data_IF_174490236221
#
_entry.id   IF_174490236221
#
_cell.length_a   1.000
_cell.length_b   1.000
_cell.length_c   1.000
_cell.angle_alpha   90.00
_cell.angle_beta   90.00
_cell.angle_gamma   90.00
#
_symmetry.space_group_name_H-M   'P 1'
#
loop_
_entity.id
_entity.type
_entity.pdbx_description
1 polymer ?
#
# COMPACT_ATOMS: atom_id res chain seq x y z
N UNK A 1 5.65 -62.37 -23.50
CA UNK A 1 5.74 -63.60 -23.71
C UNK A 1 4.50 -64.56 -23.72
N UNK A 2 4.48 -65.01 -24.82
CA UNK A 2 3.49 -66.05 -25.17
C UNK A 2 2.08 -65.38 -25.15
N UNK A 3 1.82 -65.76 -27.04
CA UNK A 3 0.84 -66.57 -27.92
C UNK A 3 0.44 -67.46 -27.25
N UNK A 4 -0.81 -67.39 -27.89
CA UNK A 4 -1.89 -68.54 -27.92
C UNK A 4 -2.84 -68.21 -28.92
N UNK A 5 -2.98 -68.86 -30.09
CA UNK A 5 -3.59 -68.55 -30.92
C UNK A 5 -4.43 -69.95 -30.51
N UNK A 6 -5.88 -69.68 -30.70
CA UNK A 6 -6.73 -70.95 -31.38
C UNK A 6 -8.07 -70.97 -32.37
N UNK A 7 -7.54 -72.13 -33.48
CA UNK A 7 -8.38 -72.22 -34.72
C UNK A 7 -9.68 -72.99 -33.99
N UNK A 8 -10.72 -72.25 -34.68
CA UNK A 8 -11.99 -72.79 -34.81
C UNK A 8 -13.27 -72.69 -35.89
N UNK A 9 -12.74 -73.08 -36.73
CA UNK A 9 -14.11 -74.02 -37.42
C UNK A 9 -14.96 -72.73 -37.92
N UNK A 10 -14.94 -72.87 -39.29
CA UNK A 10 -15.95 -71.88 -40.50
C UNK A 10 -17.16 -73.07 -40.38
N UNK A 11 -18.48 -72.60 -39.58
CA UNK A 11 -19.91 -73.18 -39.95
C UNK A 11 -20.34 -72.28 -41.45
N UNK A 12 -20.50 -72.65 -42.76
CA UNK A 12 -21.06 -72.26 -43.92
C UNK A 12 -22.78 -72.29 -43.00
N UNK A 13 -23.39 -70.98 -42.96
CA UNK A 13 -24.53 -70.80 -43.14
C UNK A 13 -25.16 -70.77 -44.42
N UNK A 14 -25.96 -71.07 -45.03
CA UNK A 14 -26.58 -71.03 -46.46
C UNK A 14 -27.13 -69.53 -46.13
N UNK A 15 -27.11 -68.70 -47.21
CA UNK A 15 -27.83 -67.30 -47.16
C UNK A 15 -29.55 -67.71 -47.19
N UNK A 16 -29.94 -67.15 -45.92
CA UNK A 16 -32.13 -66.91 -46.27
C UNK A 16 -31.85 -65.81 -46.86
N UNK A 17 -32.71 -66.23 -48.09
CA UNK A 17 -33.07 -64.99 -49.37
C UNK A 17 -33.82 -64.62 -48.11
N UNK A 18 -33.91 -63.62 -47.42
CA UNK A 18 -34.72 -62.51 -46.94
C UNK A 18 -35.58 -61.79 -48.53
N UNK A 19 -36.49 -61.98 -49.14
CA UNK A 19 -37.44 -61.51 -50.50
C UNK A 19 -37.50 -60.16 -49.40
N UNK A 20 -36.73 -59.00 -50.27
CA UNK A 20 -36.89 -57.63 -50.23
C UNK A 20 -37.83 -57.24 -50.37
N UNK A 21 -39.23 -57.02 -49.37
CA UNK A 21 -40.00 -56.41 -49.84
C UNK A 21 -40.19 -55.32 -50.56
N UNK A 22 -40.81 -55.17 -52.18
CA UNK A 22 -40.05 -53.53 -52.78
C UNK A 22 -41.00 -52.81 -52.29
N UNK A 23 -40.43 -51.93 -51.04
CA UNK A 23 -41.38 -50.63 -51.08
C UNK A 23 -41.37 -49.62 -51.82
N UNK A 24 -42.74 -49.97 -52.42
CA UNK A 24 -43.09 -48.81 -53.51
C UNK A 24 -42.88 -47.19 -53.08
N UNK A 25 -42.41 -46.45 -53.44
CA UNK A 25 -41.87 -45.05 -53.14
C UNK A 25 -43.20 -44.72 -53.70
N UNK A 26 -44.38 -44.19 -52.99
CA UNK A 26 -45.38 -43.71 -53.11
C UNK A 26 -45.51 -42.27 -53.19
N UNK A 27 -45.84 -41.05 -53.65
CA UNK A 27 -46.47 -39.33 -53.56
C UNK A 27 -47.74 -39.70 -53.58
N UNK A 28 -47.99 -38.81 -52.13
CA UNK A 28 -49.26 -38.64 -51.64
C UNK A 28 -49.02 -36.80 -51.18
N UNK A 29 -50.06 -35.78 -51.89
CA UNK A 29 -50.31 -34.98 -51.96
C UNK A 29 -51.69 -34.83 -50.81
N UNK A 30 -51.43 -33.62 -49.78
CA UNK A 30 -51.85 -33.44 -48.55
C UNK A 30 -53.21 -32.12 -49.22
N UNK A 31 -54.46 -32.51 -48.23
CA UNK A 31 -55.28 -30.90 -48.09
C UNK A 31 -54.15 -29.57 -47.85
N UNK A 32 -53.27 -29.13 -47.17
CA UNK A 32 -52.63 -28.71 -46.61
C UNK A 32 -51.29 -28.14 -47.82
N UNK A 33 -51.39 -28.60 -49.00
CA UNK A 33 -50.56 -28.33 -49.99
C UNK A 33 -49.41 -29.51 -49.66
N UNK A 34 -49.30 -30.10 -48.83
CA UNK A 34 -48.31 -30.77 -48.47
C UNK A 34 -47.88 -32.18 -49.25
N UNK A 35 -46.70 -32.39 -49.45
CA UNK A 35 -46.09 -33.58 -50.83
C UNK A 35 -45.56 -34.61 -49.93
N UNK A 36 -45.91 -35.43 -49.74
CA UNK A 36 -45.13 -37.07 -49.06
C UNK A 36 -44.79 -37.64 -50.34
N UNK A 37 -42.93 -38.39 -50.07
CA UNK A 37 -42.90 -38.75 -51.24
C UNK A 37 -42.01 -40.18 -50.45
N UNK A 38 -42.17 -41.48 -49.89
CA UNK A 38 -41.69 -42.58 -49.27
C UNK A 38 -42.81 -43.97 -48.96
N UNK A 39 -42.10 -44.27 -48.16
CA UNK A 39 -42.43 -46.14 -47.85
C UNK A 39 -44.23 -45.46 -47.15
N UNK A 40 -44.81 -46.26 -47.54
CA UNK A 40 -46.37 -46.89 -46.71
C UNK A 40 -46.68 -48.05 -45.82
N UNK A 41 -47.52 -48.34 -44.89
CA UNK A 41 -47.87 -49.40 -44.52
C UNK A 41 -49.32 -49.05 -43.71
N UNK A 42 -49.89 -50.26 -43.68
CA UNK A 42 -51.57 -49.87 -43.48
C UNK A 42 -52.38 -48.10 -44.46
N UNK A 43 -51.53 -47.85 -45.41
CA UNK A 43 -52.35 -46.42 -45.47
C UNK A 43 -51.64 -45.22 -44.69
N UNK A 44 -50.74 -45.65 -43.81
CA UNK A 44 -49.50 -44.60 -43.28
C UNK A 44 -48.31 -44.49 -43.92
N UNK A 45 -48.11 -43.08 -43.27
CA UNK A 45 -46.07 -42.97 -43.77
C UNK A 45 -45.32 -43.70 -42.91
N UNK A 46 -44.13 -44.81 -43.51
CA UNK A 46 -43.78 -45.68 -42.74
C UNK A 46 -42.53 -45.89 -43.57
N UNK A 47 -41.47 -46.26 -42.48
CA UNK A 47 -39.67 -46.54 -43.34
C UNK A 47 -39.26 -44.52 -43.64
N UNK A 48 -38.46 -44.84 -44.71
CA UNK A 48 -37.90 -43.41 -45.06
C UNK A 48 -38.45 -42.95 -45.91
N UNK A 49 -38.88 -41.46 -45.59
CA UNK A 49 -39.59 -40.47 -46.99
C UNK A 49 -39.22 -38.95 -46.54
N UNK A 50 -39.73 -38.69 -47.85
CA UNK A 50 -39.79 -36.56 -47.44
C UNK A 50 -40.69 -36.13 -47.82
N UNK A 51 -41.14 -35.22 -46.90
CA UNK A 51 -42.31 -34.34 -46.50
C UNK A 51 -42.13 -32.90 -46.99
N UNK A 52 -43.22 -31.99 -47.90
CA UNK A 52 -42.64 -30.42 -48.25
C UNK A 52 -44.10 -30.17 -48.05
N UNK A 53 -43.52 -28.83 -47.40
CA UNK A 53 -44.51 -27.92 -47.49
C UNK A 53 -44.64 -26.65 -48.45
N UNK A 54 -45.04 -26.56 -48.67
CA UNK A 54 -45.69 -25.02 -49.58
C UNK A 54 -44.73 -23.77 -49.15
N UNK A 55 -44.68 -23.69 -47.79
CA UNK A 55 -44.00 -22.51 -47.07
C UNK A 55 -42.81 -22.63 -46.77
N UNK A 56 -41.59 -23.96 -47.73
CA UNK A 56 -40.49 -23.99 -47.93
C UNK A 56 -39.80 -24.88 -46.15
N UNK A 57 -40.89 -25.27 -45.87
CA UNK A 57 -40.73 -26.59 -44.79
C UNK A 57 -40.19 -28.35 -45.21
N UNK A 58 -38.82 -28.98 -45.59
CA UNK A 58 -38.72 -29.65 -45.57
C UNK A 58 -38.36 -30.75 -44.88
N UNK A 59 -38.58 -32.15 -44.53
CA UNK A 59 -38.39 -33.08 -43.81
C UNK A 59 -37.95 -34.31 -44.54
N UNK A 60 -36.49 -34.74 -44.40
CA UNK A 60 -36.54 -36.27 -45.49
C UNK A 60 -35.77 -37.22 -43.94
N UNK A 61 -36.39 -38.39 -43.36
CA UNK A 61 -35.99 -38.99 -42.91
C UNK A 61 -37.15 -40.21 -42.70
N UNK A 62 -37.07 -41.00 -41.46
CA UNK A 62 -37.52 -42.36 -40.62
C UNK A 62 -39.40 -41.82 -40.13
N UNK A 63 -40.05 -42.46 -40.29
CA UNK A 63 -41.44 -42.23 -40.53
C UNK A 63 -42.09 -43.70 -39.46
N UNK A 64 -42.53 -43.30 -39.22
CA UNK A 64 -43.19 -44.41 -38.10
C UNK A 64 -44.92 -44.60 -37.87
N UNK A 65 -45.65 -45.30 -38.76
CA UNK A 65 -47.29 -44.96 -38.38
C UNK A 65 -47.88 -43.73 -38.72
N UNK A 66 -47.47 -43.00 -39.72
CA UNK A 66 -47.63 -41.65 -39.87
C UNK A 66 -47.15 -40.42 -39.13
N UNK A 67 -46.15 -40.57 -38.30
CA UNK A 67 -45.13 -39.95 -37.54
C UNK A 67 -43.69 -39.92 -38.04
N UNK A 68 -43.69 -38.91 -38.04
CA UNK A 68 -41.71 -38.42 -38.02
C UNK A 68 -41.33 -38.68 -36.62
N UNK A 69 -40.42 -40.07 -36.79
CA UNK A 69 -39.54 -40.50 -35.35
C UNK A 69 -38.90 -41.17 -35.75
N UNK A 70 -37.62 -40.85 -35.09
CA UNK A 70 -36.47 -41.55 -35.53
C UNK A 70 -35.36 -40.83 -36.21
N UNK A 71 -34.09 -40.95 -36.50
CA UNK A 71 -33.21 -40.45 -37.71
C UNK A 71 -33.96 -39.32 -38.64
N UNK A 72 -33.42 -37.91 -38.99
CA UNK A 72 -34.05 -37.03 -40.01
C UNK A 72 -33.23 -35.80 -40.35
N UNK A 73 -33.53 -35.09 -41.10
CA UNK A 73 -33.00 -33.96 -41.48
C UNK A 73 -34.23 -32.83 -42.08
N UNK A 74 -34.72 -31.92 -41.05
CA UNK A 74 -35.51 -30.35 -41.34
C UNK A 74 -35.26 -29.52 -41.79
N UNK A 75 -35.43 -29.42 -42.67
CA UNK A 75 -35.01 -27.88 -43.48
C UNK A 75 -36.44 -26.70 -42.72
N UNK A 76 -35.84 -25.53 -42.41
CA UNK A 76 -36.96 -24.72 -41.93
C UNK A 76 -37.33 -23.58 -43.08
N UNK A 77 -37.97 -22.91 -43.25
CA UNK A 77 -38.49 -21.35 -43.51
C UNK A 77 -37.55 -20.75 -43.54
N UNK A 78 -37.01 -20.35 -42.52
CA UNK A 78 -36.07 -19.35 -42.10
C UNK A 78 -35.14 -19.70 -42.71
N UNK A 79 -34.79 -20.67 -43.09
CA UNK A 79 -33.26 -20.95 -43.60
C UNK A 79 -32.22 -22.21 -42.86
N UNK A 80 -33.05 -22.54 -41.69
CA UNK A 80 -32.24 -23.61 -40.70
C UNK A 80 -32.23 -24.60 -41.08
N UNK A 81 -31.37 -26.09 -40.42
CA UNK A 81 -31.10 -26.67 -40.37
C UNK A 81 -31.05 -27.89 -39.75
N UNK A 82 -32.04 -28.79 -39.07
CA UNK A 82 -31.83 -29.51 -38.42
C UNK A 82 -31.35 -31.09 -38.79
N UNK A 83 -30.54 -31.90 -37.92
CA UNK A 83 -30.32 -33.16 -38.22
C UNK A 83 -30.22 -33.88 -37.12
N UNK A 84 -30.78 -34.88 -36.58
CA UNK A 84 -30.82 -35.35 -35.36
C UNK A 84 -32.16 -36.65 -35.20
N UNK A 85 -32.30 -36.68 -33.82
CA UNK A 85 -33.41 -37.20 -33.63
C UNK A 85 -34.90 -37.00 -33.67
N UNK A 86 -36.07 -37.82 -33.90
CA UNK A 86 -37.10 -36.67 -33.88
C UNK A 86 -38.15 -37.64 -32.86
N UNK A 87 -39.00 -37.18 -32.35
CA UNK A 87 -40.35 -38.12 -31.73
C UNK A 87 -41.45 -36.88 -31.80
N UNK A 88 -42.73 -37.64 -32.41
CA UNK A 88 -44.19 -36.49 -32.03
C UNK A 88 -43.66 -35.65 -33.75
N UNK A 89 -42.96 -35.67 -34.53
CA UNK A 89 -42.88 -34.88 -35.43
C UNK A 89 -41.59 -33.63 -34.84
N UNK A 90 -41.03 -33.62 -33.63
CA UNK A 90 -40.02 -32.55 -33.32
C UNK A 90 -39.23 -32.88 -33.05
N UNK A 91 -37.99 -32.57 -32.80
CA UNK A 91 -36.38 -32.66 -32.32
C UNK A 91 -36.70 -33.07 -30.87
N UNK A 92 -36.14 -34.09 -30.56
CA UNK A 92 -35.96 -34.99 -29.61
C UNK A 92 -34.85 -36.19 -29.72
N UNK A 93 -34.12 -36.13 -28.81
CA UNK A 93 -32.86 -36.59 -28.73
C UNK A 93 -31.50 -35.85 -28.57
N UNK A 94 -30.57 -36.43 -29.21
CA UNK A 94 -29.58 -36.08 -29.88
C UNK A 94 -29.50 -35.03 -31.27
N UNK A 95 -29.73 -34.16 -31.50
CA UNK A 95 -29.26 -33.66 -32.83
C UNK A 95 -28.52 -32.48 -32.87
N UNK A 96 -28.22 -31.89 -34.48
CA UNK A 96 -27.66 -30.75 -34.61
C UNK A 96 -28.41 -29.52 -35.25
N UNK A 97 -28.83 -28.92 -34.52
CA UNK A 97 -29.43 -27.52 -35.85
C UNK A 97 -28.39 -26.45 -36.43
N UNK A 98 -28.50 -26.10 -37.97
CA UNK A 98 -27.53 -24.80 -38.29
C UNK A 98 -28.48 -24.07 -38.19
N UNK A 99 -28.54 -22.68 -37.56
CA UNK A 99 -29.26 -21.54 -38.08
C UNK A 99 -29.00 -20.67 -39.37
N UNK A 100 -29.73 -19.89 -39.67
CA UNK A 100 -29.26 -19.45 -40.91
C UNK A 100 -28.82 -18.19 -40.86
N UNK A 101 -28.10 -17.90 -39.81
CA UNK A 101 -27.09 -16.72 -39.47
C UNK A 101 -25.73 -17.56 -39.37
N UNK A 102 -25.47 -19.32 -39.58
CA UNK A 102 -24.50 -19.73 -39.88
C UNK A 102 -23.67 -20.22 -38.24
N UNK A 103 -24.53 -19.65 -37.39
CA UNK A 103 -24.57 -20.70 -35.96
C UNK A 103 -25.00 -21.61 -35.54
N UNK A 104 -24.42 -22.07 -34.95
CA UNK A 104 -25.07 -24.19 -34.34
C UNK A 104 -25.08 -24.55 -33.49
N UNK A 105 -25.96 -25.13 -32.99
CA UNK A 105 -26.24 -26.04 -31.66
C UNK A 105 -26.05 -27.42 -32.06
N UNK A 106 -25.60 -28.30 -31.26
CA UNK A 106 -25.72 -29.77 -31.36
C UNK A 106 -25.54 -30.13 -29.77
N UNK A 107 -26.48 -31.23 -29.51
CA UNK A 107 -26.78 -31.73 -28.33
C UNK A 107 -27.95 -31.87 -27.92
N UNK A 108 -28.90 -32.40 -26.82
CA UNK A 108 -30.05 -33.12 -26.58
C UNK A 108 -31.14 -31.43 -26.74
N UNK A 109 -32.34 -32.49 -27.37
CA UNK A 109 -33.46 -31.81 -27.56
C UNK A 109 -34.63 -32.48 -26.70
N UNK A 110 -35.03 -31.78 -26.32
CA UNK A 110 -36.85 -32.22 -25.82
C UNK A 110 -37.71 -31.86 -26.28
N UNK A 111 -38.92 -32.27 -27.12
CA UNK A 111 -40.12 -31.73 -27.09
C UNK A 111 -40.21 -30.24 -28.29
N UNK A 112 -38.96 -30.73 -29.31
CA UNK A 112 -38.29 -29.34 -30.14
C UNK A 112 -37.35 -28.48 -29.20
N UNK A 113 -37.40 -28.21 -28.48
CA UNK A 113 -36.32 -27.32 -27.44
C UNK A 113 -35.15 -27.82 -27.32
N UNK A 114 -34.27 -26.87 -27.06
CA UNK A 114 -32.79 -27.31 -26.76
C UNK A 114 -32.86 -27.40 -25.39
N UNK A 115 -31.68 -28.24 -25.07
CA UNK A 115 -31.99 -29.01 -23.45
C UNK A 115 -30.83 -29.61 -22.80
N UNK A 116 -30.74 -29.88 -21.82
CA UNK A 116 -29.55 -30.96 -21.10
C UNK A 116 -28.19 -30.33 -21.46
N UNK A 117 -27.25 -31.22 -21.97
CA UNK A 117 -25.69 -30.52 -22.63
C UNK A 117 -25.77 -30.46 -24.33
N UNK A 118 -25.11 -29.39 -24.17
CA UNK A 118 -24.50 -29.37 -25.57
C UNK A 118 -23.40 -28.43 -25.97
N UNK A 119 -23.30 -28.13 -27.23
CA UNK A 119 -22.55 -27.29 -27.72
C UNK A 119 -22.95 -26.16 -28.27
N UNK A 120 -22.91 -24.90 -28.30
CA UNK A 120 -23.11 -23.69 -29.17
C UNK A 120 -21.97 -22.90 -29.97
N UNK A 121 -22.28 -22.82 -31.11
CA UNK A 121 -21.50 -21.85 -31.59
C UNK A 121 -22.24 -20.44 -32.08
N UNK A 122 -21.81 -19.70 -32.03
CA UNK A 122 -22.56 -18.58 -32.51
C UNK A 122 -22.32 -17.85 -33.80
N UNK A 123 -22.76 -16.89 -34.31
CA UNK A 123 -22.23 -16.15 -35.62
C UNK A 123 -21.32 -15.23 -35.41
N UNK A 124 -21.14 -15.18 -34.27
CA UNK A 124 -19.86 -14.18 -33.93
C UNK A 124 -18.78 -14.97 -33.78
N UNK A 125 -18.62 -16.58 -34.15
CA UNK A 125 -17.69 -16.90 -33.58
C UNK A 125 -17.32 -17.93 -32.14
N UNK A 126 -18.75 -17.38 -31.13
CA UNK A 126 -18.44 -17.35 -29.46
C UNK A 126 -18.75 -18.64 -29.14
N UNK A 127 -18.01 -19.77 -28.79
CA UNK A 127 -18.24 -21.41 -28.53
C UNK A 127 -19.07 -21.44 -27.33
N UNK A 128 -20.17 -21.98 -26.92
CA UNK A 128 -20.46 -22.25 -25.53
C UNK A 128 -20.45 -23.82 -25.05
N UNK A 129 -19.81 -24.52 -24.39
CA UNK A 129 -20.30 -25.78 -23.76
C UNK A 129 -20.97 -26.04 -23.16
N UNK A 130 -21.81 -27.10 -22.07
CA UNK A 130 -22.04 -27.02 -20.94
C UNK A 130 -24.11 -27.12 -21.12
N UNK A 131 -24.68 -26.75 -19.86
CA UNK A 131 -25.64 -27.06 -19.87
C UNK A 131 -26.83 -26.15 -20.27
N UNK A 132 -28.20 -26.57 -20.64
CA UNK A 132 -29.23 -25.88 -21.21
C UNK A 132 -30.37 -26.04 -20.83
N UNK A 133 -31.49 -25.14 -20.71
CA UNK A 133 -32.88 -25.21 -20.42
C UNK A 133 -33.89 -24.04 -20.98
N UNK A 134 -34.41 -24.96 -21.92
CA UNK A 134 -35.48 -24.09 -22.65
C UNK A 134 -34.38 -23.15 -23.67
N UNK A 135 -33.77 -23.82 -24.90
CA UNK A 135 -32.54 -22.97 -25.33
C UNK A 135 -31.74 -21.61 -24.31
N UNK A 136 -32.00 -21.66 -23.38
CA UNK A 136 -30.74 -20.93 -22.39
C UNK A 136 -29.83 -21.17 -22.02
N UNK A 137 -28.80 -21.16 -21.58
CA UNK A 137 -27.41 -21.42 -20.72
C UNK A 137 -27.92 -21.84 -19.52
N UNK A 138 -27.59 -22.83 -18.64
CA UNK A 138 -28.04 -23.20 -17.49
C UNK A 138 -26.92 -24.45 -17.18
N UNK A 139 -26.75 -24.70 -15.24
CA UNK A 139 -25.99 -25.29 -15.16
C UNK A 139 -24.13 -24.99 -15.20
N UNK A 140 -23.70 -25.75 -15.41
CA UNK A 140 -22.10 -25.63 -15.30
C UNK A 140 -22.22 -25.47 -17.33
N UNK A 141 -20.80 -24.93 -17.40
CA UNK A 141 -20.99 -24.38 -18.96
C UNK A 141 -19.56 -23.30 -18.73
N UNK A 142 -19.09 -23.25 -20.00
CA UNK A 142 -17.56 -22.83 -20.61
C UNK A 142 -17.96 -22.18 -21.78
N UNK A 143 -17.86 -20.63 -21.70
CA UNK A 143 -17.90 -19.96 -22.71
C UNK A 143 -16.69 -19.42 -22.99
N UNK A 144 -16.51 -19.39 -24.61
CA UNK A 144 -15.07 -18.97 -25.04
C UNK A 144 -15.82 -18.27 -26.60
N UNK A 145 -14.97 -16.66 -25.99
CA UNK A 145 -14.93 -16.02 -26.68
C UNK A 145 -13.50 -15.76 -28.51
N UNK A 146 -13.57 -15.68 -29.80
CA UNK A 146 -13.00 -15.57 -30.60
C UNK A 146 -11.27 -14.74 -30.04
N UNK A 147 -11.80 -13.91 -29.40
CA UNK A 147 -10.08 -12.47 -28.72
C UNK A 147 -9.67 -13.13 -27.47
N UNK A 148 -10.54 -14.30 -26.99
CA UNK A 148 -9.39 -14.85 -25.85
C UNK A 148 -10.11 -14.98 -24.36
N UNK A 149 -11.29 -14.06 -24.36
CA UNK A 149 -12.33 -13.94 -23.09
C UNK A 149 -12.29 -15.46 -23.23
N UNK A 150 -12.47 -16.22 -21.97
CA UNK A 150 -13.24 -17.63 -21.18
C UNK A 150 -13.97 -17.35 -19.95
N UNK A 151 -15.39 -18.07 -19.83
CA UNK A 151 -15.76 -18.07 -18.79
C UNK A 151 -16.22 -19.66 -18.47
N UNK A 152 -15.54 -19.98 -17.47
CA UNK A 152 -15.48 -21.59 -16.93
C UNK A 152 -16.70 -21.17 -15.59
N UNK A 153 -17.99 -21.78 -15.52
CA UNK A 153 -18.76 -21.44 -14.39
C UNK A 153 -20.58 -21.97 -14.43
N UNK A 154 -20.91 -21.35 -13.46
CA UNK A 154 -22.18 -21.36 -13.09
C UNK A 154 -23.16 -20.59 -14.18
N UNK A 155 -24.60 -20.97 -14.81
CA UNK A 155 -25.40 -20.49 -15.79
C UNK A 155 -26.75 -20.37 -14.85
N UNK A 156 -27.64 -19.81 -14.61
CA UNK A 156 -28.61 -19.79 -14.41
C UNK A 156 -29.62 -18.88 -15.83
N UNK A 157 -30.55 -19.23 -16.63
CA UNK A 157 -31.38 -19.04 -16.84
C UNK A 157 -30.60 -17.46 -18.45
N UNK A 158 -29.44 -18.34 -18.89
CA UNK A 158 -28.75 -17.45 -19.67
C UNK A 158 -27.80 -16.26 -19.32
N UNK A 159 -27.82 -16.17 -17.73
CA UNK A 159 -26.73 -15.34 -17.08
C UNK A 159 -25.88 -16.05 -16.54
N UNK A 160 -24.68 -15.75 -16.08
CA UNK A 160 -23.53 -16.18 -15.55
C UNK A 160 -24.08 -15.79 -13.95
N UNK A 161 -23.75 -17.00 -13.18
CA UNK A 161 -24.45 -17.14 -12.11
C UNK A 161 -23.69 -17.62 -10.63
N UNK A 162 -23.28 -17.77 -9.61
CA UNK A 162 -22.86 -18.34 -8.97
C UNK A 162 -21.33 -18.17 -8.80
N UNK A 163 -20.61 -19.57 -9.16
CA UNK A 163 -19.17 -19.54 -8.68
C UNK A 163 -18.66 -19.30 -10.32
N UNK A 164 -17.54 -19.34 -10.64
CA UNK A 164 -16.97 -19.59 -11.81
C UNK A 164 -15.57 -18.63 -11.65
N UNK A 165 -14.60 -18.95 -13.21
CA UNK A 165 -13.45 -18.61 -13.23
C UNK A 165 -13.88 -17.66 -14.57
N UNK A 166 -13.20 -17.12 -14.71
CA UNK A 166 -12.66 -15.69 -15.63
C UNK A 166 -11.45 -15.60 -16.46
N UNK A 167 -11.15 -15.88 -17.40
CA UNK A 167 -9.74 -15.55 -17.92
C UNK A 167 -10.09 -14.34 -19.22
N UNK A 168 -9.51 -13.24 -18.80
CA UNK A 168 -9.99 -12.09 -19.63
C UNK A 168 -8.57 -12.30 -20.61
N UNK A 169 -9.43 -11.18 -21.93
CA UNK A 169 -7.98 -11.19 -23.15
C UNK A 169 -7.13 -10.56 -22.40
N UNK A 170 -6.61 -9.85 -21.95
CA UNK A 170 -4.76 -9.10 -21.16
C UNK A 170 -4.64 -10.62 -20.40
N UNK A 171 -4.92 -11.33 -20.26
CA UNK A 171 -4.63 -12.41 -19.29
C UNK A 171 -4.58 -12.65 -17.45
N UNK A 172 -5.60 -11.61 -17.41
CA UNK A 172 -5.83 -12.01 -16.10
C UNK A 172 -6.76 -12.65 -15.82
N UNK A 173 -7.06 -13.30 -14.57
CA UNK A 173 -7.71 -14.44 -14.12
C UNK A 173 -8.32 -13.67 -12.78
N UNK A 174 -9.69 -14.38 -12.92
CA UNK A 174 -10.82 -13.95 -11.38
C UNK A 174 -11.11 -15.35 -11.75
N UNK A 175 -11.40 -16.00 -9.85
CA UNK A 175 -11.74 -16.58 -9.79
C UNK A 175 -12.93 -16.54 -8.70
N UNK A 176 -14.07 -16.39 -8.31
CA UNK A 176 -14.63 -16.56 -7.82
C UNK A 176 -16.25 -16.36 -7.57
N UNK A 177 -17.10 -15.67 -6.98
CA UNK A 177 -18.17 -15.44 -6.65
C UNK A 177 -18.74 -14.79 -7.78
N UNK A 178 -19.71 -14.43 -8.40
CA UNK A 178 -20.24 -14.48 -10.01
C UNK A 178 -22.31 -13.57 -9.24
N UNK A 179 -22.58 -12.66 -9.81
CA UNK A 179 -24.28 -12.45 -9.85
C UNK A 179 -24.49 -11.47 -10.38
N UNK A 180 -25.15 -11.61 -11.48
CA UNK A 180 -26.29 -11.40 -12.55
C UNK A 180 -24.92 -10.57 -13.48
N UNK A 181 -23.64 -11.49 -13.91
CA UNK A 181 -22.58 -11.37 -14.61
C UNK A 181 -21.77 -11.19 -14.36
N UNK A 182 -21.68 -10.12 -12.94
CA UNK A 182 -20.45 -9.52 -12.20
C UNK A 182 -19.89 -9.72 -10.93
N UNK A 183 -18.86 -9.84 -10.88
CA UNK A 183 -17.89 -10.14 -9.50
C UNK A 183 -18.63 -9.92 -8.26
N UNK A 184 -18.60 -10.50 -7.58
CA UNK A 184 -19.35 -10.58 -5.96
C UNK A 184 -18.87 -11.86 -5.19
N UNK A 185 -19.39 -10.98 -3.77
CA UNK A 185 -18.70 -12.30 -2.52
C UNK A 185 -17.61 -12.44 -2.93
N UNK A 186 -17.06 -13.56 -2.57
CA UNK A 186 -15.32 -13.49 -1.95
C UNK A 186 -14.59 -14.19 -3.57
N UNK A 187 -13.47 -13.77 -3.51
CA UNK A 187 -13.04 -14.40 -5.18
C UNK A 187 -11.42 -13.34 -5.05
N UNK A 188 -10.85 -14.14 -6.24
CA UNK A 188 -8.67 -14.25 -6.55
C UNK A 188 -8.87 -13.43 -8.03
N UNK A 189 -8.37 -12.05 -8.08
CA UNK A 189 -7.98 -12.10 -9.33
C UNK A 189 -6.74 -12.03 -8.94
N UNK A 190 -5.86 -12.20 -10.29
CA UNK A 190 -4.31 -12.41 -10.61
C UNK A 190 -4.23 -11.54 -12.06
N UNK A 191 -3.02 -11.12 -11.71
CA UNK A 191 -2.97 -10.18 -13.10
C UNK A 191 -1.43 -10.30 -13.74
N UNK A 192 -1.12 -10.74 -15.03
CA UNK A 192 0.10 -10.93 -15.83
C UNK A 192 1.38 -10.61 -15.62
N UNK A 193 1.29 -9.22 -14.89
CA UNK A 193 2.23 -8.38 -14.26
C UNK A 193 2.53 -8.54 -12.44
N UNK A 194 1.82 -9.41 -12.22
CA UNK A 194 2.00 -10.65 -10.32
C UNK A 194 0.77 -9.23 -9.84
N UNK A 195 0.09 -8.72 -9.99
CA UNK A 195 -0.59 -7.83 -9.02
C UNK A 195 -2.03 -9.67 -8.41
N UNK A 196 -2.15 -9.39 -7.47
CA UNK A 196 -3.10 -10.77 -6.98
C UNK A 196 -4.24 -9.49 -6.19
N UNK A 197 -5.40 -9.78 -5.84
CA UNK A 197 -6.22 -9.34 -5.08
C UNK A 197 -6.77 -10.82 -4.84
N UNK A 198 -7.17 -10.72 -3.15
CA UNK A 198 -7.72 -12.30 -2.68
C UNK A 198 -8.66 -11.83 -1.84
N UNK A 199 -10.01 -11.18 -1.99
CA UNK A 199 -11.53 -11.05 -0.85
C UNK A 199 -12.69 -10.72 -1.55
N UNK A 200 -13.07 -9.15 -1.13
CA UNK A 200 -14.53 -9.22 -1.79
C UNK A 200 -14.98 -8.18 -2.09
N UNK A 201 -15.82 -8.83 -3.30
CA UNK A 201 -16.50 -8.12 -4.37
C UNK A 201 -17.50 -7.64 -4.13
N UNK A 202 -17.78 -6.72 -4.81
CA UNK A 202 -19.50 -5.78 -5.06
C UNK A 202 -19.74 -4.97 -6.20
N UNK A 203 -20.61 -5.50 -7.07
CA UNK A 203 -21.32 -5.12 -8.44
C UNK A 203 -19.72 -5.29 -9.60
N UNK A 204 -18.75 -5.96 -8.87
CA UNK A 204 -17.67 -6.23 -10.17
C UNK A 204 -16.56 -5.27 -9.99
N UNK A 205 -16.64 -4.30 -8.61
CA UNK A 205 -15.50 -3.52 -8.33
C UNK A 205 -15.08 -4.82 -6.69
N UNK A 206 -13.70 -4.38 -6.61
CA UNK A 206 -12.82 -4.70 -5.11
C UNK A 206 -14.01 -4.08 -4.43
N UNK A 207 -14.31 -4.63 -2.80
CA UNK A 207 -15.42 -3.67 -2.08
C UNK A 207 -15.49 -4.52 -0.57
N UNK A 208 -14.66 -4.21 0.29
CA UNK A 208 -14.91 -5.05 1.22
C UNK A 208 -13.26 -5.29 1.87
N UNK A 209 -13.23 -6.17 2.25
CA UNK A 209 -11.84 -7.39 3.05
C UNK A 209 -11.16 -7.42 2.31
N UNK A 210 -9.51 -7.44 2.69
CA UNK A 210 -9.47 -8.10 1.26
C UNK A 210 -7.37 -8.23 1.43
N UNK A 211 -6.52 -8.93 1.00
CA UNK A 211 -5.36 -9.10 0.56
C UNK A 211 -5.47 -8.66 -0.77
N UNK A 212 -4.37 -7.75 -0.83
CA UNK A 212 -3.46 -7.19 -2.13
C UNK A 212 -2.11 -7.52 -2.29
N UNK A 213 -1.60 -8.07 -2.61
CA UNK A 213 0.10 -8.66 -3.40
C UNK A 213 -0.15 -7.17 -4.98
N UNK A 214 0.76 -6.52 -4.34
CA UNK A 214 1.43 -5.89 -5.94
C UNK A 214 2.29 -6.34 -6.47
N UNK A 215 3.00 -6.25 -7.55
CA UNK A 215 4.04 -6.15 -8.36
C UNK A 215 5.26 -6.04 -8.12
N UNK A 216 5.63 -4.71 -7.36
CA UNK A 216 6.50 -4.85 -6.34
C UNK A 216 6.78 -5.58 -5.17
N UNK A 217 6.12 -6.67 -4.79
CA UNK A 217 5.74 -7.16 -3.84
C UNK A 217 5.41 -6.79 -2.23
N UNK A 218 4.82 -5.81 -2.67
CA UNK A 218 3.98 -4.64 -1.40
C UNK A 218 2.71 -5.71 -0.98
N UNK A 219 2.36 -5.81 -0.16
CA UNK A 219 1.35 -6.92 0.44
C UNK A 219 0.29 -5.71 1.55
N UNK A 220 -0.72 -5.03 0.92
CA UNK A 220 -1.85 -4.65 1.93
C UNK A 220 -3.00 -5.70 2.11
N UNK A 221 -3.06 -5.77 3.52
CA UNK A 221 -3.84 -6.40 4.16
C UNK A 221 -5.29 -5.30 4.71
N UNK A 222 -6.50 -5.49 4.78
CA UNK A 222 -7.84 -4.37 5.36
C UNK A 222 -8.34 -4.13 4.24
N UNK A 223 -9.24 -2.79 4.13
CA UNK A 223 -10.63 -2.38 4.03
C UNK A 223 -10.17 -1.80 2.77
N UNK A 224 -11.11 -2.07 1.44
CA UNK A 224 -10.94 -1.22 0.23
C UNK A 224 -12.21 -1.06 0.05
N UNK A 225 -12.72 0.18 -0.83
CA UNK A 225 -13.51 1.01 -1.11
C UNK A 225 -13.44 1.18 -2.71
N UNK A 226 -14.11 0.37 -3.74
CA UNK A 226 -13.75 0.72 -5.50
C UNK A 226 -11.89 0.16 -5.76
N UNK A 227 -11.75 -0.50 -4.81
CA UNK A 227 -10.00 -0.91 -5.27
C UNK A 227 -9.43 0.09 -4.41
N UNK A 228 -9.49 0.84 -3.71
CA UNK A 228 -8.73 2.12 -2.98
C UNK A 228 -8.85 2.07 -1.85
N UNK A 229 -7.61 1.49 -1.12
CA UNK A 229 -7.48 1.68 0.36
C UNK A 229 -8.50 2.36 1.53
N UNK A 230 -9.05 1.61 2.30
CA UNK A 230 -10.16 2.96 2.96
C UNK A 230 -10.14 2.26 4.68
N UNK A 231 -10.43 2.92 5.77
CA UNK A 231 -9.80 2.23 7.21
C UNK A 231 -9.07 2.18 7.62
N UNK A 232 -9.18 0.34 8.32
CA UNK A 232 -7.67 0.07 9.18
C UNK A 232 -7.59 -0.57 7.71
N UNK A 233 -5.78 -0.66 7.57
CA UNK A 233 -5.53 -1.78 6.72
C UNK A 233 -3.81 -1.88 7.25
N UNK A 234 -3.25 -3.02 7.20
CA UNK A 234 -1.84 -2.96 7.32
C UNK A 234 -1.36 -3.45 5.66
N UNK A 235 0.29 -2.46 5.48
CA UNK A 235 1.11 -2.76 4.60
C UNK A 235 2.40 -3.14 4.75
N UNK A 236 2.81 -4.62 4.11
CA UNK A 236 4.02 -5.09 4.56
C UNK A 236 4.71 -4.52 3.25
N UNK A 237 6.03 -4.01 3.08
CA UNK A 237 6.39 -3.34 2.05
C UNK A 237 7.71 -4.92 1.84
N UNK A 238 7.69 -4.41 0.25
CA UNK A 238 8.84 -5.46 -0.06
C UNK A 238 10.37 -5.31 0.39
N UNK A 239 10.85 -4.35 1.28
CA UNK A 239 11.90 -4.16 1.77
C UNK A 239 11.07 -5.38 3.51
N UNK A 240 10.82 -5.28 3.68
CA UNK A 240 9.81 -5.92 5.01
C UNK A 240 9.64 -4.99 5.88
N UNK A 241 9.57 -3.41 5.72
CA UNK A 241 9.14 -2.57 6.80
C UNK A 241 7.24 -2.83 6.70
N UNK A 242 7.05 -2.07 7.67
CA UNK A 242 5.36 -2.44 8.11
C UNK A 242 4.73 -0.82 8.13
N UNK A 243 3.36 -1.13 8.12
CA UNK A 243 2.83 0.35 8.41
C UNK A 243 1.10 -0.55 8.73
N UNK A 244 1.07 -0.20 9.73
CA UNK A 244 -0.39 -0.59 10.55
C UNK A 244 -1.14 0.83 10.68
N UNK A 245 -2.29 0.99 10.30
CA UNK A 245 -3.00 2.32 10.67
C UNK A 245 -4.70 2.89 9.75
N UNK A 246 -4.55 3.59 9.52
CA UNK A 246 -5.68 4.48 8.97
C UNK A 246 -5.43 4.67 7.35
N UNK A 247 -6.01 4.59 6.67
CA UNK A 247 -6.38 4.85 5.02
C UNK A 247 -7.43 5.63 4.31
N UNK A 248 -7.18 6.58 3.84
CA UNK A 248 -8.49 7.36 3.30
C UNK A 248 -8.09 7.62 1.69
N UNK A 249 -8.70 7.06 0.79
CA UNK A 249 -8.33 7.03 -0.83
C UNK A 249 -6.79 6.72 -0.87
N UNK A 250 -6.05 5.66 -0.49
CA UNK A 250 -4.97 5.09 -0.74
C UNK A 250 -3.95 5.75 0.22
N UNK A 251 -4.34 7.25 0.94
CA UNK A 251 -3.49 7.48 1.87
C UNK A 251 -3.17 7.48 3.12
N UNK A 252 -2.21 7.29 3.90
CA UNK A 252 -2.17 6.93 5.14
C UNK A 252 -3.17 8.21 6.11
N UNK A 253 -3.28 7.92 6.77
CA UNK A 253 -4.73 8.96 7.74
C UNK A 253 -5.04 8.87 9.17
N UNK A 254 -5.01 9.71 10.15
CA UNK A 254 -5.14 9.75 11.27
C UNK A 254 -4.10 8.68 12.59
N UNK A 255 -4.26 7.96 13.07
CA UNK A 255 -3.29 7.31 13.85
C UNK A 255 -2.96 6.03 12.83
N UNK A 256 -1.36 5.77 13.21
CA UNK A 256 -0.64 4.65 12.88
C UNK A 256 0.21 4.53 12.91
N UNK A 257 1.11 3.34 12.83
CA UNK A 257 2.47 2.30 13.29
C UNK A 257 3.31 2.59 12.02
N UNK A 258 4.38 2.70 12.23
CA UNK A 258 5.61 2.56 10.82
C UNK A 258 6.86 1.99 12.08
N UNK A 259 7.23 0.51 10.75
CA UNK A 259 8.38 0.12 11.34
C UNK A 259 8.97 -1.15 10.60
N UNK A 260 10.26 -0.08 10.65
CA UNK A 260 11.30 0.10 9.36
C UNK A 260 12.49 -1.32 9.80
N UNK A 261 12.95 -1.72 9.00
CA UNK A 261 13.78 -3.55 9.21
C UNK A 261 15.35 -2.39 9.74
N UNK A 262 15.43 -1.74 9.58
CA UNK A 262 16.98 -0.44 9.84
C UNK A 262 16.64 -0.30 11.33
N UNK A 263 15.55 -0.57 12.07
CA UNK A 263 15.25 -0.09 13.33
C UNK A 263 14.37 1.61 13.67
N UNK A 264 14.14 2.08 12.73
CA UNK A 264 13.42 2.92 12.62
C UNK A 264 11.82 2.85 12.90
N UNK A 265 11.16 3.09 13.52
CA UNK A 265 9.60 2.81 14.45
C UNK A 265 9.44 4.44 14.30
N UNK A 266 7.92 4.40 13.82
CA UNK A 266 7.51 5.92 14.01
C UNK A 266 5.62 5.57 14.79
N UNK A 267 4.91 5.93 15.70
CA UNK A 267 3.41 6.04 16.45
C UNK A 267 3.48 7.38 16.07
N UNK A 268 2.21 7.70 15.50
CA UNK A 268 1.59 8.95 15.70
C UNK A 268 0.77 9.21 14.63
N UNK A 269 0.36 10.58 14.12
CA UNK A 269 -0.70 10.93 13.39
C UNK A 269 0.03 11.36 12.10
N UNK A 270 -0.62 10.80 11.37
CA UNK A 270 -0.64 10.96 9.59
C UNK A 270 -2.03 11.57 8.94
N UNK A 271 -1.76 12.72 8.07
CA UNK A 271 -2.15 13.19 7.23
C UNK A 271 -1.54 13.22 5.62
N UNK A 272 -2.41 12.54 4.90
CA UNK A 272 -2.51 12.47 3.25
C UNK A 272 -1.48 11.97 2.92
N UNK A 273 -0.77 10.91 4.04
CA UNK A 273 0.30 10.01 3.34
C UNK A 273 1.68 10.80 4.46
N UNK A 274 1.95 12.15 4.93
CA UNK A 274 3.13 12.65 5.58
C UNK A 274 2.99 12.38 7.41
N UNK A 275 3.83 12.37 7.76
CA UNK A 275 3.52 12.18 9.72
C UNK A 275 3.07 13.60 10.17
N UNK A 276 2.13 13.78 10.49
CA UNK A 276 1.99 15.15 11.08
C UNK A 276 1.58 15.42 12.28
N UNK A 277 1.58 16.94 13.57
CA UNK A 277 0.99 16.93 14.49
C UNK A 277 1.56 15.53 15.78
N UNK A 278 0.80 15.06 16.64
CA UNK A 278 1.41 14.22 17.96
C UNK A 278 2.09 12.89 17.13
N UNK A 279 3.09 13.25 17.64
CA UNK A 279 3.81 11.30 17.13
C UNK A 279 5.05 11.48 18.21
N UNK A 280 6.17 9.92 18.14
CA UNK A 280 7.00 9.67 18.85
C UNK A 280 7.94 8.59 17.81
N UNK A 281 8.53 8.87 17.34
CA UNK A 281 9.62 8.11 16.77
C UNK A 281 11.21 7.24 17.37
N UNK A 282 10.99 6.40 17.18
CA UNK A 282 12.41 5.94 17.48
C UNK A 282 13.35 5.56 16.43
N UNK A 283 14.24 5.98 16.04
CA UNK A 283 15.47 6.19 14.81
C UNK A 283 16.75 5.14 15.39
N UNK A 284 16.99 4.74 14.16
CA UNK A 284 18.04 3.53 13.94
C UNK A 284 19.43 3.40 14.91
N UNK A 285 19.60 4.86 15.03
CA UNK A 285 20.44 4.96 16.51
C UNK A 285 20.15 4.71 17.29
N UNK A 286 18.89 4.29 18.24
CA UNK A 286 18.37 4.07 19.06
C UNK A 286 17.68 5.69 19.84
N UNK A 287 18.03 6.72 19.34
CA UNK A 287 17.14 7.87 19.56
C UNK A 287 15.52 7.86 19.96
N UNK A 288 15.46 8.63 20.45
CA UNK A 288 13.86 8.81 21.00
C UNK A 288 12.96 10.28 20.81
N UNK A 289 12.70 10.74 19.55
CA UNK A 289 11.96 11.81 19.86
C UNK A 289 10.53 11.92 19.93
N UNK A 290 9.77 12.40 21.03
CA UNK A 290 8.45 12.40 21.01
C UNK A 290 8.22 14.01 20.71
N UNK A 291 6.94 14.29 20.48
CA UNK A 291 6.71 15.62 20.39
C UNK A 291 5.53 15.82 18.73
N UNK A 292 5.62 16.93 18.46
CA UNK A 292 5.22 17.97 17.13
C UNK A 292 6.15 17.40 16.02
N UNK A 293 4.54 16.90 15.06
CA UNK A 293 5.84 17.03 13.23
C UNK A 293 5.24 17.88 12.05
N UNK A 294 5.41 18.20 11.41
CA UNK A 294 4.80 19.06 10.17
C UNK A 294 6.11 18.31 9.15
N UNK A 295 5.18 17.77 7.84
CA UNK A 295 5.34 17.68 6.64
C UNK A 295 6.96 16.65 6.94
N UNK A 296 6.85 15.62 7.81
CA UNK A 296 7.48 14.77 8.37
C UNK A 296 9.16 14.88 8.87
N UNK A 297 8.60 16.17 9.43
CA UNK A 297 9.96 16.83 10.62
C UNK A 297 9.66 17.80 11.97
N UNK A 298 9.95 16.89 12.36
CA UNK A 298 10.04 17.44 13.77
C UNK A 298 9.73 19.24 14.14
N UNK A 299 8.98 19.52 14.17
CA UNK A 299 8.05 20.79 14.35
C UNK A 299 7.33 21.50 15.53
N UNK A 300 7.61 22.55 15.98
CA UNK A 300 6.68 22.97 17.15
C UNK A 300 8.10 22.34 18.29
N UNK A 301 7.13 21.81 19.37
CA UNK A 301 7.99 21.52 20.83
C UNK A 301 7.60 20.22 20.75
N UNK A 302 9.00 19.33 21.21
CA UNK A 302 9.34 18.07 21.13
C UNK A 302 10.88 17.51 22.29
N UNK A 303 10.81 16.19 22.71
CA UNK A 303 11.71 15.95 23.27
C UNK A 303 12.48 14.97 22.75
N UNK A 304 14.12 15.07 22.72
CA UNK A 304 15.08 13.98 21.83
C UNK A 304 14.94 13.29 23.17
N UNK A 305 15.93 12.15 23.21
CA UNK A 305 16.47 11.20 24.58
C UNK A 305 18.07 10.38 23.47
N UNK A 306 18.67 10.79 23.53
CA UNK A 306 19.86 10.26 22.82
C UNK A 306 20.47 8.84 23.48
N UNK A 307 21.05 7.67 22.81
CA UNK A 307 21.44 6.87 23.63
C UNK A 307 22.33 6.54 24.55
N UNK A 308 23.13 7.68 24.34
CA UNK A 308 24.36 8.31 25.88
C UNK A 308 23.91 8.93 26.80
N UNK A 309 22.58 9.27 26.89
CA UNK A 309 21.67 9.60 28.16
C UNK A 309 21.48 11.43 27.81
N UNK A 310 22.20 11.89 26.81
CA UNK A 310 22.00 13.49 26.14
C UNK A 310 20.35 13.29 26.38
N UNK A 311 19.56 14.46 26.05
CA UNK A 311 18.02 14.64 25.98
C UNK A 311 18.51 16.33 25.76
N UNK A 312 17.08 16.79 24.71
CA UNK A 312 16.80 17.82 24.63
C UNK A 312 15.35 17.88 24.78
N UNK A 313 14.73 19.04 25.15
CA UNK A 313 13.03 18.80 25.22
C UNK A 313 12.86 20.88 25.62
N UNK A 314 12.16 21.01 24.19
CA UNK A 314 12.22 22.00 23.98
C UNK A 314 11.34 22.56 22.11
N UNK A 315 11.73 23.94 21.65
CA UNK A 315 11.41 24.21 20.18
C UNK A 315 11.94 23.53 19.26
N UNK A 316 11.42 23.01 18.29
CA UNK A 316 11.81 22.60 17.17
C UNK A 316 11.03 23.53 15.77
N UNK A 317 12.05 23.61 14.81
CA UNK A 317 11.79 24.33 13.50
C UNK A 317 12.63 23.19 12.42
N UNK A 318 11.55 22.61 11.63
CA UNK A 318 11.76 22.07 10.26
C UNK A 318 12.77 20.75 10.47
N UNK A 319 13.11 20.19 11.55
CA UNK A 319 13.55 18.90 12.18
C UNK A 319 15.04 19.46 13.12
N UNK A 320 15.38 20.77 13.04
CA UNK A 320 16.24 21.13 13.51
C UNK A 320 16.00 22.16 15.00
N UNK A 321 16.84 21.60 15.85
CA UNK A 321 16.68 22.21 17.14
C UNK A 321 16.75 23.74 17.05
N UNK A 322 16.08 24.73 17.05
CA UNK A 322 16.17 26.12 17.26
C UNK A 322 14.56 26.30 18.44
N UNK A 323 15.06 27.99 18.44
CA UNK A 323 14.00 28.31 19.55
C UNK A 323 14.75 28.20 21.17
N UNK A 324 13.58 27.89 22.18
CA UNK A 324 13.77 27.65 23.27
C UNK A 324 13.53 26.09 23.86
N UNK A 325 14.21 26.02 24.59
CA UNK A 325 14.68 24.38 25.46
C UNK A 325 15.85 24.23 26.59
N UNK A 326 15.49 23.44 26.90
CA UNK A 326 16.26 23.06 27.66
C UNK A 326 17.43 21.61 27.35
N UNK A 327 18.25 21.86 27.41
CA UNK A 327 19.37 20.79 27.06
C UNK A 327 20.12 20.08 28.12
N UNK A 328 20.39 18.36 28.28
CA UNK A 328 20.67 17.71 29.31
C UNK A 328 22.14 17.21 28.44
N UNK A 329 23.29 17.42 28.95
CA UNK A 329 24.49 16.10 28.28
C UNK A 329 24.72 15.36 29.86
N UNK A 330 25.90 14.35 29.01
CA UNK A 330 25.64 13.00 29.42
C UNK A 330 26.46 13.07 30.45
N UNK A 331 27.27 13.97 30.70
CA UNK A 331 28.02 14.60 31.53
C UNK A 331 27.77 15.35 33.36
N UNK A 332 26.36 15.52 33.07
CA UNK A 332 25.57 16.52 34.01
C UNK A 332 24.96 17.76 33.87
N UNK A 333 25.69 18.08 32.62
CA UNK A 333 25.85 19.77 32.23
C UNK A 333 24.13 20.04 32.06
N UNK A 334 23.85 21.17 32.38
CA UNK A 334 22.15 21.54 32.01
C UNK A 334 22.63 22.85 31.21
N UNK A 335 21.66 22.93 29.90
CA UNK A 335 21.72 24.48 29.09
C UNK A 335 20.50 24.56 29.25
N UNK A 336 19.64 25.56 30.11
CA UNK A 336 18.43 26.37 29.96
C UNK A 336 18.32 27.47 29.10
N UNK A 337 17.46 27.38 27.98
CA UNK A 337 17.71 29.06 27.24
C UNK A 337 17.94 28.51 25.74
N UNK A 338 17.98 30.18 24.92
CA UNK A 338 17.88 29.93 23.64
C UNK A 338 18.63 29.13 22.75
N UNK A 339 18.34 28.81 21.21
CA UNK A 339 18.99 28.16 20.32
C UNK A 339 18.81 27.87 19.20
N UNK A 340 19.71 28.64 18.27
CA UNK A 340 19.54 28.50 17.05
C UNK A 340 20.40 27.52 15.87
N UNK A 341 20.15 26.73 15.32
CA UNK A 341 20.89 25.70 14.32
C UNK A 341 21.38 24.37 15.04
N UNK A 342 20.45 24.11 16.31
CA UNK A 342 21.19 23.34 17.28
C UNK A 342 22.83 24.02 18.15
N UNK A 343 22.92 25.34 18.59
CA UNK A 343 23.74 25.57 19.27
C UNK A 343 22.84 26.69 20.09
N UNK A 344 23.85 26.84 21.58
CA UNK A 344 23.42 27.85 22.06
C UNK A 344 23.14 28.92 21.67
N UNK A 345 22.38 29.94 21.58
CA UNK A 345 22.24 31.41 21.50
C UNK A 345 21.20 32.48 22.40
N UNK A 346 21.44 33.25 22.05
CA UNK A 346 20.63 34.37 23.18
C UNK A 346 20.72 34.52 24.56
N UNK A 347 19.62 34.16 24.85
CA UNK A 347 19.91 34.27 26.67
C UNK A 347 19.50 32.63 26.99
N UNK A 348 20.48 32.52 28.40
CA UNK A 348 20.51 31.02 28.79
C UNK A 348 21.03 30.82 29.85
N UNK A 349 20.98 29.92 30.47
CA UNK A 349 22.07 29.46 31.81
C UNK A 349 22.38 28.39 31.75
N UNK A 350 23.77 28.19 31.62
CA UNK A 350 24.36 26.92 31.90
C UNK A 350 25.06 26.40 33.31
N UNK A 351 24.45 25.20 33.75
CA UNK A 351 25.02 24.75 34.90
C UNK A 351 25.69 23.47 34.86
N UNK A 352 26.84 23.32 35.72
CA UNK A 352 27.76 22.25 35.57
C UNK A 352 27.81 21.27 36.64
N UNK A 353 28.15 20.25 36.39
CA UNK A 353 27.90 19.05 38.01
C UNK A 353 29.14 19.46 38.75
N UNK A 354 30.02 20.25 38.76
CA UNK A 354 30.50 20.39 39.62
C UNK A 354 30.31 21.97 40.47
N UNK A 355 29.15 22.81 39.58
CA UNK A 355 28.19 24.02 40.29
C UNK A 355 28.94 25.26 39.89
N UNK A 356 29.50 24.74 38.94
CA UNK A 356 30.13 26.00 38.09
C UNK A 356 28.36 26.75 37.29
N UNK A 357 28.90 27.79 37.15
CA UNK A 357 27.22 27.99 36.58
C UNK A 357 27.44 29.60 36.16
N UNK A 358 26.94 29.67 34.58
CA UNK A 358 27.12 30.81 33.81
C UNK A 358 25.33 31.11 32.93
N UNK A 359 25.37 32.47 33.18
CA UNK A 359 23.89 33.19 33.25
C UNK A 359 24.33 34.46 32.37
N UNK A 360 23.83 34.63 31.05
CA UNK A 360 23.90 35.15 30.23
C UNK A 360 23.87 35.17 28.56
N UNK A 361 24.52 35.73 27.79
CA UNK A 361 24.08 35.86 26.22
C UNK A 361 25.28 34.88 25.91
N UNK A 362 24.82 34.21 24.83
CA UNK A 362 25.64 33.07 24.02
C UNK A 362 25.25 33.92 22.04
N UNK A 363 26.36 32.94 21.87
CA UNK A 363 26.60 33.13 20.00
C UNK A 363 27.25 31.57 19.95
N UNK A 364 26.20 31.14 18.78
CA UNK A 364 26.92 30.11 18.30
C UNK A 364 27.70 29.29 19.00
N UNK A 365 26.94 28.94 20.24
CA UNK A 365 27.83 27.68 21.66
C UNK A 365 28.52 28.39 22.54
N UNK A 366 28.74 29.33 22.09
CA UNK A 366 29.96 30.44 23.08
C UNK A 366 29.21 31.41 23.61
N UNK A 367 29.53 31.60 24.89
CA UNK A 367 29.24 32.73 25.89
C UNK A 367 29.95 34.11 25.06
N UNK A 368 28.80 35.38 25.67
CA UNK A 368 29.15 36.19 24.26
C UNK A 368 28.44 37.45 24.99
N UNK A 369 28.94 38.83 24.70
CA UNK A 369 28.21 39.93 25.08
C UNK A 369 28.07 39.64 27.08
N UNK A 370 27.36 40.42 28.10
CA UNK A 370 27.03 40.31 28.89
C UNK A 370 26.58 39.17 29.81
N UNK A 371 27.18 38.81 30.61
CA UNK A 371 27.01 37.35 31.67
C UNK A 371 27.35 37.34 32.91
N UNK A 372 26.96 36.63 33.91
CA UNK A 372 27.34 36.74 35.21
C UNK A 372 27.96 34.69 35.37
N UNK A 373 29.14 34.72 35.52
CA UNK A 373 29.85 32.93 36.24
C UNK A 373 29.84 33.24 37.37
N UNK A 374 29.37 32.11 38.51
CA UNK A 374 29.29 31.76 39.14
C UNK A 374 30.41 30.34 39.51
N UNK A 375 31.44 30.53 39.83
CA UNK A 375 32.23 29.66 40.50
C UNK A 375 32.19 28.40 41.44
N UNK A 376 32.29 26.82 41.69
CA UNK A 376 31.73 26.70 42.35
C UNK A 376 33.04 26.58 43.90
N UNK A 377 33.96 27.34 43.85
CA UNK A 377 34.37 28.07 45.44
C UNK A 377 33.99 29.47 45.91
N UNK A 378 32.26 29.86 45.58
CA UNK A 378 31.28 30.79 45.41
C UNK A 378 32.35 32.53 44.83
N UNK A 379 33.17 31.80 43.98
CA UNK A 379 33.78 33.63 43.04
C UNK A 379 32.55 33.83 42.09
N UNK A 380 32.53 35.06 41.97
CA UNK A 380 31.39 35.54 40.85
C UNK A 380 32.34 36.47 40.04
N UNK A 381 31.93 36.16 38.63
CA UNK A 381 32.24 37.30 37.62
C UNK A 381 30.93 38.00 36.83
N UNK A 382 30.85 39.03 36.60
CA UNK A 382 29.82 39.64 36.20
C UNK A 382 30.23 40.72 34.97
N UNK A 383 29.66 40.40 33.62
CA UNK A 383 30.84 41.60 32.78
C UNK A 383 30.46 40.78 31.30
N UNK A 384 31.26 41.39 30.50
CA UNK A 384 31.61 40.71 29.09
C UNK A 384 32.66 39.47 28.98
N UNK A 385 31.67 38.79 27.81
CA UNK A 385 32.46 37.84 27.27
C UNK A 385 32.49 38.13 25.47
N UNK A 386 33.54 37.37 24.99
CA UNK A 386 33.69 37.53 23.65
C UNK A 386 34.36 35.72 23.77
N UNK A 387 33.85 34.91 22.58
CA UNK A 387 34.18 34.09 21.95
C UNK A 387 34.35 32.75 23.49
N UNK A 388 33.75 32.91 24.22
CA UNK A 388 34.10 32.13 25.47
C UNK A 388 34.65 32.57 27.01
N UNK A 389 35.35 33.85 26.68
CA UNK A 389 36.00 34.41 27.33
C UNK A 389 35.92 35.49 27.98
N UNK A 390 36.04 35.98 29.35
CA UNK A 390 35.96 36.78 29.55
C UNK A 390 36.76 38.32 28.75
N UNK A 391 35.94 39.23 28.49
CA UNK A 391 36.23 40.45 27.47
C UNK A 391 35.69 41.52 27.98
N UNK A 392 36.46 43.06 27.53
CA UNK A 392 35.86 44.47 27.57
C UNK A 392 35.55 44.56 29.52
N UNK A 393 34.37 45.35 29.97
CA UNK A 393 34.46 45.68 31.06
C UNK A 393 33.74 44.17 31.78
N UNK A 394 34.16 44.12 33.06
CA UNK A 394 33.71 43.42 33.99
C UNK A 394 34.09 43.38 35.80
N UNK A 395 33.60 42.45 36.28
CA UNK A 395 34.01 42.76 38.10
C UNK A 395 34.21 41.03 38.38
N UNK A 396 35.05 41.10 38.98
CA UNK A 396 35.37 39.82 39.55
C UNK A 396 35.35 40.24 41.20
N UNK A 397 34.23 38.62 41.93
CA UNK A 397 34.42 39.29 43.50
C UNK A 397 35.07 37.72 43.63
N UNK A 398 36.30 37.63 44.02
CA UNK A 398 36.51 36.03 44.87
C UNK A 398 36.18 35.78 46.16
N UNK A 399 36.24 34.27 46.47
CA UNK A 399 35.70 33.87 47.75
C UNK A 399 37.33 34.41 48.36
N UNK A 400 38.02 34.11 48.50
CA UNK A 400 39.27 35.14 48.93
C UNK A 400 39.22 36.25 49.44
N UNK A 401 38.31 36.75 48.63
CA UNK A 401 38.08 38.14 49.19
C UNK A 401 38.29 39.19 48.20
N UNK A 402 39.02 38.95 47.35
CA UNK A 402 39.62 39.55 46.22
C UNK A 402 38.82 40.57 45.39
N UNK A 403 38.52 41.59 44.83
CA UNK A 403 37.62 42.24 43.77
C UNK A 403 38.53 42.61 42.62
N UNK A 404 37.97 42.61 41.48
CA UNK A 404 38.65 43.52 40.65
C UNK A 404 37.56 44.08 39.60
N UNK A 405 37.04 45.04 39.46
CA UNK A 405 36.49 45.82 38.64
C UNK A 405 37.22 46.81 37.37
N UNK A 406 37.14 46.56 36.13
CA UNK A 406 37.60 46.85 35.27
C UNK A 406 37.61 46.14 33.96
N UNK A 407 38.92 46.22 32.85
CA UNK A 407 38.90 45.98 31.73
C UNK A 407 39.73 44.38 31.41
N UNK A 408 39.43 43.64 30.37
CA UNK A 408 39.52 42.48 30.45
C UNK A 408 39.66 42.28 29.14
N UNK A 409 40.84 40.87 28.78
CA UNK A 409 41.65 40.61 27.66
C UNK A 409 41.45 39.12 27.50
N UNK A 410 40.90 38.48 26.98
CA UNK A 410 40.93 36.93 26.27
C UNK A 410 41.27 36.13 27.79
N UNK A 411 40.45 36.51 28.54
CA UNK A 411 40.09 36.09 29.61
C UNK A 411 41.03 36.18 31.34
N UNK A 412 41.71 37.42 30.77
CA UNK A 412 42.60 37.72 31.94
C UNK A 412 42.43 39.39 32.11
N UNK A 413 42.93 40.03 33.14
CA UNK A 413 42.44 41.22 33.64
C UNK A 413 43.76 41.95 32.70
N UNK A 414 43.27 42.95 31.92
CA UNK A 414 44.60 44.01 31.14
C UNK A 414 43.38 45.12 30.58
N UNK A 415 44.22 46.11 30.60
CA UNK A 415 44.02 47.21 30.64
C UNK A 415 43.85 47.90 31.64
N UNK A 416 42.77 49.40 32.13
CA UNK A 416 42.57 50.10 33.42
C UNK A 416 41.52 49.21 34.00
N UNK A 417 41.45 49.47 35.73
CA UNK A 417 40.93 49.18 36.46
C UNK A 417 41.11 48.98 38.22
N UNK A 418 40.22 48.94 38.95
CA UNK A 418 40.17 49.03 40.32
C UNK A 418 40.60 47.57 40.92
N UNK A 419 41.42 47.05 42.00
CA UNK A 419 41.69 46.04 42.47
C UNK A 419 41.66 46.62 43.96
N UNK A 420 40.71 45.74 45.04
CA UNK A 420 40.40 45.97 46.39
C UNK A 420 41.21 44.50 46.58
N UNK A 421 42.08 44.30 47.74
CA UNK A 421 42.59 43.14 48.22
C UNK A 421 41.44 42.79 49.45
N UNK A 422 41.89 41.70 49.99
CA UNK A 422 41.52 41.10 51.08
C UNK A 422 41.91 41.61 52.28
N UNK A 423 43.31 41.93 52.33
CA UNK A 423 43.53 43.15 53.39
C UNK A 423 43.08 44.33 53.35
N UNK A 424 42.16 44.67 52.73
CA UNK A 424 41.65 46.14 52.64
C UNK A 424 42.30 47.09 51.38
N UNK A 425 43.66 46.82 50.88
CA UNK A 425 44.43 47.29 50.32
C UNK A 425 43.39 47.65 49.17
N UNK A 426 43.53 49.04 48.11
CA UNK A 426 42.86 49.12 46.90
C UNK A 426 44.18 49.84 46.18
N UNK A 427 44.69 48.82 45.18
CA UNK A 427 45.18 49.63 43.68
C UNK A 427 44.02 50.07 42.50
N UNK A 428 44.70 51.12 41.94
CA UNK A 428 43.69 51.51 40.98
C UNK A 428 44.84 52.49 39.62
N UNK A 429 44.75 51.62 38.65
CA UNK A 429 45.73 51.80 37.50
C UNK A 429 45.64 50.97 36.68
N UNK A 430 46.85 50.16 35.68
CA UNK A 430 46.70 49.68 34.34
C UNK A 430 47.24 48.18 34.89
N UNK A 431 46.61 47.48 34.52
CA UNK A 431 46.92 45.79 34.26
C UNK A 431 47.77 45.18 33.37
N UNK A 432 48.25 44.68 33.41
CA UNK A 432 48.73 43.42 32.32
C UNK A 432 48.75 41.99 32.48
N UNK A 433 47.89 40.98 31.55
CA UNK A 433 48.33 39.52 32.16
C UNK A 433 47.63 39.39 33.69
N UNK A 434 47.00 40.36 34.35
CA UNK A 434 46.70 39.99 35.65
C UNK A 434 47.81 40.29 36.36
N UNK A 435 48.72 41.71 36.15
CA UNK A 435 49.81 42.04 37.00
C UNK A 435 49.37 43.76 37.30
N UNK A 436 50.08 44.19 37.38
CA UNK A 436 49.93 45.75 37.73
C UNK A 436 51.21 46.55 37.20
N UNK A 437 50.90 47.10 36.45
CA UNK A 437 51.41 47.95 34.74
C UNK A 437 51.13 49.17 34.59
N UNK A 438 52.39 50.35 34.27
CA UNK A 438 52.08 50.86 34.06
C UNK A 438 51.66 52.24 35.15
N UNK A 439 51.16 53.75 35.29
CA UNK A 439 50.51 53.87 35.81
C UNK A 439 49.62 53.57 36.92
N UNK A 440 49.91 53.76 38.23
CA UNK A 440 48.95 53.30 38.93
C UNK A 440 49.44 54.37 40.35
N UNK A 441 47.62 54.23 41.22
CA UNK A 441 47.99 54.22 42.82
C UNK A 441 47.40 53.23 43.65
N UNK A 442 48.17 52.65 44.60
CA UNK A 442 47.92 52.00 45.93
C UNK A 442 47.85 52.51 46.82
N UNK A 443 46.39 52.41 47.51
CA UNK A 443 46.06 53.04 49.20
C UNK A 443 46.03 51.63 49.68
N UNK A 444 46.93 51.61 50.50
CA UNK A 444 47.10 51.04 52.13
C UNK A 444 46.02 50.77 53.13
N UNK A 445 45.33 49.98 53.61
CA UNK A 445 44.56 49.59 54.61
C UNK A 445 44.63 50.78 55.53
N UNK A 446 46.49 50.69 55.84
CA UNK A 446 46.88 51.56 56.99
C UNK A 446 46.67 53.07 56.71
N UNK A 447 46.36 53.44 55.77
CA UNK A 447 45.78 54.71 54.84
C UNK A 447 47.02 55.43 54.61
N UNK A 448 47.92 54.69 54.28
CA UNK A 448 49.57 54.81 53.30
C UNK A 448 48.99 55.00 51.68
N UNK A 449 49.58 55.87 51.20
CA UNK A 449 49.52 55.76 49.49
C UNK A 449 50.82 55.64 48.59
N UNK A 450 50.47 54.97 47.70
CA UNK A 450 51.69 54.78 46.87
C UNK A 450 51.80 54.93 45.08
N UNK A 451 52.18 55.87 44.62
CA UNK A 451 52.07 55.98 43.37
C UNK A 451 52.64 56.34 42.68
N UNK A 452 53.24 56.25 41.44
CA UNK A 452 54.12 55.63 40.33
C UNK A 452 53.88 55.06 39.45
N UNK A 453 54.98 54.39 38.19
CA UNK A 453 55.04 53.52 37.41
C UNK A 453 54.90 51.95 38.11
N UNK A 454 54.56 51.05 37.71
CA UNK A 454 54.81 49.83 37.90
C UNK A 454 54.54 48.52 36.69
N UNK A 455 55.85 47.94 37.44
CA UNK A 455 56.26 47.07 36.31
C UNK A 455 56.00 45.66 37.25
N UNK A 456 55.24 44.46 36.35
CA UNK A 456 55.25 43.05 37.08
C UNK A 456 54.41 43.39 38.37
N UNK A 457 54.21 44.18 38.86
CA UNK A 457 53.72 44.18 40.57
C UNK A 457 53.98 44.79 41.33
N UNK A 458 55.45 45.17 41.00
CA UNK A 458 55.65 46.36 41.98
C UNK A 458 56.41 47.63 41.43
N UNK A 459 56.29 48.47 42.53
CA UNK A 459 56.95 49.72 41.74
C UNK A 459 57.87 50.33 41.78
N UNK A 460 58.12 50.82 40.75
CA UNK A 460 59.48 50.64 40.45
C UNK A 460 60.17 52.45 41.65
N UNK A 461 60.90 52.01 42.03
CA UNK A 461 61.90 52.87 42.76
C UNK A 461 62.47 53.82 42.15
N UNK A 462 62.93 53.47 40.70
CA UNK A 462 63.61 54.83 40.44
C UNK A 462 62.52 55.87 39.40
N UNK A 463 62.58 56.80 40.38
CA UNK A 463 61.69 58.04 39.87
C UNK A 463 61.78 59.01 41.15
#
# INVERSE_FOLDING_TARGET
>A
MKRLLAYGALALAAPSLALAQDSQVLTKQYDDGGVYEGGFKGGLQNGYGTYRLPNGYEYAGNWVDGEIRGEGTARFPNGSVYEGNFAKGKPDGVGKITFADGGTYEGDWENGAITGSGIAIYANGVRYEGGFINARHHGKGIMQSPGGYEYDGDWVDGEKQGSGKITYTDGAVYEGGIVAGKRAGTGTLRTPDGLEYVGLWKDGQIDGTGTLTQPNGDVYEGDLVQGQRQGQGRVTYANGDVYEGAFVDDRRQGQGAFTGTDGYAYVGQWVAGQIEGLGKVTYPDGSVYEGTFLDDLADGTGKIIYPDGASYDGEWVAGVIDGRGRATYPNGVIYEGGFRNAKNHGQGVMTYADGYRYEGNWQDGQRHGAGKATYPDGSVYEGNFQNGQRHGTGRIEMASGFVYEGEWQTGEIDGTGVATYANGDVYEGTFRKGKRQGAGTMRYATGEQASGEWENGALNSDG
#
